data_IF_008280782060
#
_entry.id   IF_008280782060
#
_cell.length_a   1.000
_cell.length_b   1.000
_cell.length_c   1.000
_cell.angle_alpha   90.00
_cell.angle_beta   90.00
_cell.angle_gamma   90.00
#
_symmetry.space_group_name_H-M   'P 1'
#
loop_
_entity.id
_entity.type
_entity.pdbx_description
1 polymer ?
#
# COMPACT_ATOMS: atom_id res chain seq x y z
N UNK A 1 -10.32 -7.60 19.21
CA UNK A 1 -10.03 -7.38 17.76
C UNK A 1 -10.40 -5.95 17.29
N UNK A 2 -9.65 -4.76 16.69
CA UNK A 2 -10.09 -4.02 16.21
C UNK A 2 -10.31 -4.18 15.03
N UNK A 3 -11.37 -4.82 14.92
CA UNK A 3 -11.75 -4.54 13.79
C UNK A 3 -12.67 -3.00 12.73
N UNK A 4 -12.66 -2.85 11.68
CA UNK A 4 -12.97 -1.65 11.15
C UNK A 4 -12.48 -0.70 11.40
N UNK A 5 -11.15 0.04 10.85
CA UNK A 5 -10.44 1.24 10.38
C UNK A 5 -11.43 0.95 9.10
N UNK A 6 -12.29 1.87 8.36
CA UNK A 6 -12.23 2.27 7.45
C UNK A 6 -11.27 2.56 6.81
N UNK A 7 -10.35 2.33 5.84
CA UNK A 7 -9.13 2.11 5.18
C UNK A 7 -9.38 3.38 4.03
N UNK A 8 -8.91 4.60 4.55
CA UNK A 8 -9.10 5.96 3.37
C UNK A 8 -8.09 5.73 2.36
N UNK A 9 -8.35 6.75 1.65
CA UNK A 9 -7.35 7.23 1.05
C UNK A 9 -6.16 8.38 1.59
N UNK A 10 -6.82 8.91 1.92
CA UNK A 10 -5.80 9.94 2.97
C UNK A 10 -4.85 8.90 3.68
N UNK A 11 -5.49 7.85 4.44
CA UNK A 11 -4.59 6.76 5.36
C UNK A 11 -3.70 6.48 4.49
N UNK A 12 -3.67 5.66 3.07
CA UNK A 12 -2.91 5.20 2.41
C UNK A 12 -1.94 6.43 2.10
N UNK A 13 -2.58 7.37 1.35
CA UNK A 13 -1.27 8.69 1.09
C UNK A 13 -0.87 9.00 2.43
N UNK A 14 -0.85 9.33 3.50
CA UNK A 14 0.10 9.54 4.69
C UNK A 14 0.95 8.52 4.79
N UNK A 15 0.57 6.92 4.58
CA UNK A 15 1.25 6.28 4.97
C UNK A 15 2.70 6.01 3.75
N UNK A 16 2.20 6.20 2.18
CA UNK A 16 3.47 6.53 1.36
C UNK A 16 4.12 8.13 1.29
N UNK A 17 3.59 8.98 2.01
CA UNK A 17 4.27 10.18 2.82
C UNK A 17 5.35 9.91 3.97
N UNK A 18 4.91 8.74 4.59
CA UNK A 18 5.98 8.43 5.95
C UNK A 18 7.36 7.74 4.64
N UNK A 19 6.74 6.70 4.30
CA UNK A 19 8.08 5.88 3.69
C UNK A 19 8.67 6.62 2.48
N UNK A 20 8.36 7.54 1.79
CA UNK A 20 9.18 8.94 1.00
C UNK A 20 10.02 9.81 1.79
N UNK A 21 9.29 10.09 2.91
CA UNK A 21 10.78 10.99 3.75
C UNK A 21 11.75 9.91 4.63
N UNK A 22 11.51 8.89 4.82
CA UNK A 22 12.17 7.97 5.59
C UNK A 22 13.29 7.52 4.66
N UNK A 23 12.88 7.00 3.26
CA UNK A 23 13.55 6.51 2.20
C UNK A 23 14.29 7.57 1.57
N UNK A 24 13.83 8.67 1.29
CA UNK A 24 14.40 10.10 0.72
C UNK A 24 14.27 9.54 -0.96
N UNK A 25 12.68 9.35 -1.24
CA UNK A 25 12.75 8.65 -2.19
C UNK A 25 11.21 9.48 -2.73
N UNK A 26 10.81 9.55 -3.95
CA UNK A 26 9.59 10.01 -4.78
C UNK A 26 8.99 8.63 -4.86
N UNK A 27 7.94 8.28 -4.57
CA UNK A 27 6.73 7.16 -4.75
C UNK A 27 5.42 7.90 -5.59
N UNK A 28 5.88 9.08 -6.63
CA UNK A 28 4.90 9.44 -7.40
C UNK A 28 4.31 8.54 -8.23
N UNK A 29 4.55 7.75 -8.68
CA UNK A 29 4.24 6.46 -9.73
C UNK A 29 2.74 5.66 -8.47
N UNK A 30 3.16 5.31 -7.54
CA UNK A 30 2.20 5.13 -6.35
C UNK A 30 1.19 5.61 -5.68
N UNK A 31 1.52 6.97 -5.86
CA UNK A 31 0.38 8.24 -5.56
C UNK A 31 -0.06 8.58 -6.61
N UNK A 32 0.24 8.36 -7.95
CA UNK A 32 -0.89 8.18 -9.37
C UNK A 32 -1.64 7.06 -9.21
N UNK A 33 -1.18 5.77 -8.72
CA UNK A 33 -1.93 4.86 -9.14
C UNK A 33 -3.51 4.71 -8.21
N UNK A 34 -2.50 5.43 -6.89
CA UNK A 34 -4.31 5.68 -5.67
C UNK A 34 -4.86 7.02 -7.15
N UNK A 35 -4.71 7.89 -6.92
CA UNK A 35 -5.14 8.92 -7.68
C UNK A 35 -6.03 8.43 -8.98
N UNK A 36 -5.62 7.58 -9.52
CA UNK A 36 -6.24 6.78 -10.66
C UNK A 36 -7.35 6.00 -10.54
N UNK A 37 -6.99 5.15 -9.49
CA UNK A 37 -7.57 3.96 -8.87
C UNK A 37 -8.15 4.26 -7.87
N UNK A 38 -8.45 4.63 -6.89
CA UNK A 38 -8.81 4.86 -5.48
C UNK A 38 -9.51 3.27 -5.41
N UNK A 39 -10.77 3.05 -5.74
CA UNK A 39 -11.30 2.25 -5.21
C UNK A 39 -10.57 0.81 -5.02
N UNK A 40 -9.74 0.39 -5.78
CA UNK A 40 -8.92 0.12 -6.36
C UNK A 40 -7.55 -0.78 -5.21
N UNK A 41 -7.15 0.74 -4.67
CA UNK A 41 -5.95 1.07 -3.86
C UNK A 41 -6.97 0.54 -2.38
N UNK A 42 -8.20 1.23 -2.08
CA UNK A 42 -8.16 0.95 -0.74
C UNK A 42 -8.68 -0.98 -0.21
N UNK A 43 -9.46 -1.67 -1.86
CA UNK A 43 -9.33 -3.17 -1.73
C UNK A 43 -8.01 -3.26 -1.57
N UNK A 44 -7.24 -2.94 -2.46
CA UNK A 44 -5.92 -3.52 -2.53
C UNK A 44 -4.97 -3.78 -1.27
N UNK A 45 -4.98 -2.62 -0.42
CA UNK A 45 -4.19 -2.35 0.46
C UNK A 45 -4.99 -2.75 1.77
N UNK A 46 -6.30 -2.77 1.85
CA UNK A 46 -6.78 -3.99 2.99
C UNK A 46 -6.86 -5.27 2.82
N UNK A 47 -6.75 -5.75 1.39
CA UNK A 47 -5.95 -6.99 1.19
C UNK A 47 -4.48 -7.65 1.72
N UNK A 48 -3.77 -6.23 1.81
CA UNK A 48 -2.53 -6.50 2.56
C UNK A 48 -2.41 -6.40 3.96
N UNK A 49 -3.37 -5.51 4.23
CA UNK A 49 -3.48 -5.03 5.94
C UNK A 49 -4.35 -6.72 6.85
N UNK A 50 -4.97 -7.44 5.90
CA UNK A 50 -5.85 -8.43 6.18
C UNK A 50 -4.78 -10.11 5.83
N UNK A 51 -3.52 -9.89 5.05
CA UNK A 51 -2.18 -10.98 4.99
C UNK A 51 -1.83 -11.33 6.44
N UNK A 52 -1.72 -12.67 6.53
CA UNK A 52 -0.96 -12.88 7.86
C UNK A 52 0.59 -12.87 8.54
N UNK A 53 1.43 -12.54 6.87
CA UNK A 53 2.39 -12.70 6.94
C UNK A 53 3.28 -11.64 5.64
N UNK A 54 4.49 -11.32 6.17
CA UNK A 54 5.00 -10.41 5.33
C UNK A 54 5.17 -11.20 4.01
N UNK A 55 5.45 -12.16 3.60
CA UNK A 55 5.60 -13.18 2.47
C UNK A 55 4.23 -13.02 1.64
N UNK A 56 2.74 -13.37 2.77
CA UNK A 56 1.90 -13.42 1.71
C UNK A 56 1.77 -11.97 1.04
N UNK A 57 1.98 -10.76 1.82
CA UNK A 57 1.75 -9.76 1.52
C UNK A 57 2.61 -9.31 0.19
N UNK A 58 3.81 -10.00 0.05
CA UNK A 58 4.61 -9.68 -0.78
C UNK A 58 4.36 -10.11 -2.24
N UNK A 59 3.66 -11.83 -2.10
CA UNK A 59 2.69 -12.29 -2.74
C UNK A 59 1.67 -11.75 -3.72
N UNK A 60 1.00 -11.17 -2.80
CA UNK A 60 -0.38 -10.07 -3.38
C UNK A 60 0.13 -9.14 -4.00
N UNK A 61 1.35 -8.73 -3.55
CA UNK A 61 1.30 -7.28 -4.35
C UNK A 61 2.07 -7.65 -5.66
N UNK A 62 2.87 -8.68 -5.90
CA UNK A 62 3.11 -9.38 -6.84
C UNK A 62 1.97 -10.07 -7.72
N UNK A 63 0.91 -10.38 -7.63
CA UNK A 63 -0.38 -10.75 -8.14
C UNK A 63 -1.13 -9.83 -8.45
N UNK A 64 -1.59 -8.87 -7.47
CA UNK A 64 -2.68 -8.31 -7.70
C UNK A 64 -2.38 -6.94 -7.93
N UNK A 65 -0.72 -6.50 -8.03
CA UNK A 65 -0.36 -5.25 -7.98
C UNK A 65 0.76 -5.13 -9.14
N UNK A 66 0.56 -6.06 -10.43
CA UNK A 66 1.92 -6.29 -10.84
C UNK A 66 2.69 -4.87 -11.76
N UNK A 67 2.14 -4.05 -11.62
CA UNK A 67 2.34 -2.51 -12.18
C UNK A 67 3.21 -1.80 -11.01
N UNK A 68 3.08 -2.43 -9.64
CA UNK A 68 3.63 -1.49 -8.50
C UNK A 68 4.49 -2.79 -8.15
N UNK A 69 4.93 -3.75 -9.04
CA UNK A 69 6.06 -4.45 -8.48
C UNK A 69 7.32 -4.20 -7.94
N UNK A 70 7.67 -3.08 -8.90
CA UNK A 70 9.13 -2.62 -8.88
C UNK A 70 8.96 -1.95 -7.82
N UNK A 71 8.18 -1.07 -6.90
CA UNK A 71 7.87 -0.42 -5.83
C UNK A 71 7.72 -1.44 -4.33
N UNK A 72 7.56 -2.90 -5.04
CA UNK A 72 6.49 -3.98 -4.07
C UNK A 72 7.40 -3.27 -2.16
N UNK A 73 8.44 -3.03 -2.44
CA UNK A 73 9.41 -2.89 -1.30
C UNK A 73 8.50 -1.57 -0.30
N UNK A 74 8.06 -0.36 -1.17
CA UNK A 74 7.56 0.96 -0.42
C UNK A 74 6.15 0.43 -0.36
N UNK A 75 5.32 -0.36 -1.28
CA UNK A 75 3.87 -0.75 -0.90
C UNK A 75 4.01 -1.70 0.33
N UNK A 76 4.83 -2.66 0.44
CA UNK A 76 5.07 -3.40 1.84
C UNK A 76 5.20 -2.31 3.16
N UNK A 77 6.10 -1.51 2.77
CA UNK A 77 6.29 -0.58 4.28
C UNK A 77 5.11 0.15 4.32
N UNK A 78 4.62 0.59 3.19
CA UNK A 78 3.04 1.65 3.49
C UNK A 78 2.13 0.68 4.32
N UNK A 79 2.02 -0.54 3.96
CA UNK A 79 1.00 -1.70 4.79
C UNK A 79 1.44 -2.06 5.61
N UNK A 80 2.08 -1.48 6.40
CA UNK A 80 2.93 -1.97 7.48
C UNK A 80 2.42 -0.98 8.52
N UNK A 81 2.67 0.27 7.68
CA UNK A 81 1.83 1.90 8.76
C UNK A 81 -0.09 2.00 8.56
N UNK A 82 -0.29 0.89 8.02
CA UNK A 82 -1.78 0.78 8.14
C UNK A 82 -2.39 0.34 9.41
#
# INVERSE_FOLDING_TARGET
MLKNKDLSIEAITVALTKVENANKVELSMLKGYIEQQPTQAILNFQALSEADSIDDKLKKIMTDMPDLSGEAHHVLEASILL
#
